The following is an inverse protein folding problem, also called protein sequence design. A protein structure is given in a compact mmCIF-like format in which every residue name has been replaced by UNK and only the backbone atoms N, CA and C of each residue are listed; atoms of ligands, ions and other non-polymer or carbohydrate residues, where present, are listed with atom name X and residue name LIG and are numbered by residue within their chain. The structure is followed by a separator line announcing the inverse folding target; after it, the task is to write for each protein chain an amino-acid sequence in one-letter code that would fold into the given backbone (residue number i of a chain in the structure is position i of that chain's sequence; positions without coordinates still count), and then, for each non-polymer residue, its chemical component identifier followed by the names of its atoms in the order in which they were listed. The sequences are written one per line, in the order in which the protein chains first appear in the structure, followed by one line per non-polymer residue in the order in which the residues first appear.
data_IF_391900313537
#
_entry.id   IF_391900313537
#
_cell.length_a   1.000
_cell.length_b   1.000
_cell.length_c   1.000
_cell.angle_alpha   90.00
_cell.angle_beta   90.00
_cell.angle_gamma   90.00
#
_symmetry.space_group_name_H-M   'P 1'
#
loop_
_entity.id
_entity.type
_entity.pdbx_description
1 polymer ?
#
# COMPACT_ATOMS: atom_id res chain seq x y z
N UNK A 1 -0.60 -3.74 1.28
CA UNK A 1 -0.81 -4.16 0.21
C UNK A 1 0.52 -5.15 -0.71
N UNK A 2 -0.17 -5.92 -1.56
CA UNK A 2 1.14 -6.83 -2.16
C UNK A 2 1.25 -6.50 -3.30
N UNK A 3 2.22 -7.33 -4.50
CA UNK A 3 2.12 -7.19 -5.73
C UNK A 3 1.77 -7.68 -6.83
N UNK A 4 1.03 -7.76 -7.41
CA UNK A 4 0.73 -8.79 -8.28
C UNK A 4 1.67 -9.05 -9.51
N UNK A 5 2.04 -10.86 -9.45
CA UNK A 5 2.73 -10.81 -10.66
C UNK A 5 2.08 -11.20 -11.77
N UNK A 6 2.58 -11.31 -12.92
CA UNK A 6 1.31 -11.73 -14.26
C UNK A 6 1.62 -13.27 -14.25
N UNK A 7 2.31 -14.09 -13.55
CA UNK A 7 2.73 -15.37 -13.38
C UNK A 7 2.59 -16.13 -11.81
N UNK A 8 2.03 -17.16 -12.01
CA UNK A 8 1.52 -17.34 -10.15
C UNK A 8 3.06 -17.10 -9.79
N UNK A 9 2.80 -16.74 -8.42
CA UNK A 9 4.57 -17.18 -7.50
C UNK A 9 5.01 -18.41 -7.47
N UNK A 10 5.88 -18.46 -7.77
CA UNK A 10 6.88 -19.76 -7.00
C UNK A 10 6.57 -19.78 -5.41
N UNK A 11 6.76 -20.84 -4.64
CA UNK A 11 6.55 -20.97 -3.16
C UNK A 11 7.34 -19.83 -2.47
N UNK A 12 8.53 -19.19 -3.37
CA UNK A 12 8.75 -17.95 -2.33
C UNK A 12 8.14 -17.02 -1.78
N UNK A 13 6.75 -17.16 -1.36
CA UNK A 13 5.75 -15.73 -0.92
C UNK A 13 6.37 -14.65 0.31
N UNK A 14 6.97 -15.13 0.67
CA UNK A 14 7.66 -14.57 1.96
C UNK A 14 8.59 -12.77 1.28
N UNK A 15 8.73 -12.74 0.75
CA UNK A 15 9.06 -11.41 0.01
C UNK A 15 8.85 -10.55 -0.91
N UNK A 16 7.12 -10.36 -0.89
CA UNK A 16 6.39 -9.89 -1.80
C UNK A 16 6.00 -8.35 -1.58
N UNK A 17 5.62 -8.34 0.31
CA UNK A 17 4.56 -7.36 0.61
C UNK A 17 4.92 -5.90 0.91
N UNK A 18 6.19 -5.92 1.83
CA UNK A 18 6.24 -4.83 2.14
C UNK A 18 7.19 -3.28 1.67
N UNK A 19 7.25 -3.47 0.13
CA UNK A 19 7.76 -2.46 -0.93
C UNK A 19 6.54 -1.31 -1.17
N UNK A 20 5.22 -1.78 -1.53
CA UNK A 20 4.91 -0.54 -1.78
C UNK A 20 4.24 -0.03 -0.70
N UNK A 21 4.81 -0.03 0.32
CA UNK A 21 3.99 1.25 1.41
C UNK A 21 5.36 1.92 1.42
N UNK A 22 6.75 1.70 1.39
CA UNK A 22 7.54 2.32 1.73
C UNK A 22 7.75 3.55 0.33
N UNK A 23 7.62 2.79 -1.39
CA UNK A 23 7.21 4.18 -1.97
C UNK A 23 5.96 4.87 -1.74
N UNK A 24 5.06 4.00 -1.58
CA UNK A 24 4.18 4.91 -0.99
C UNK A 24 4.40 6.23 -0.44
N UNK A 25 5.05 5.87 0.87
CA UNK A 25 5.35 7.11 1.85
C UNK A 25 6.08 7.94 1.50
N UNK A 26 7.09 7.68 0.67
CA UNK A 26 8.14 8.39 -0.06
C UNK A 26 7.52 9.15 -0.81
N UNK A 27 6.24 8.63 -1.60
CA UNK A 27 5.13 10.02 -2.67
C UNK A 27 4.94 9.48 -3.57
N UNK A 28 5.13 8.13 -4.01
CA UNK A 28 4.21 6.97 -4.97
C UNK A 28 2.84 7.73 -4.24
N UNK A 29 1.88 7.41 -5.43
CA UNK A 29 0.65 7.82 -5.51
C UNK A 29 -0.15 6.55 -6.44
N UNK A 30 -1.36 6.42 -5.79
CA UNK A 30 -2.23 4.91 -6.22
C UNK A 30 -3.14 5.42 -7.40
N UNK A 31 -3.13 4.63 -8.84
CA UNK A 31 -3.72 4.97 -9.54
C UNK A 31 -4.92 3.20 -9.72
N UNK A 32 -5.75 3.77 -9.98
CA UNK A 32 -6.84 2.60 -10.26
C UNK A 32 -7.05 2.42 -11.77
N UNK A 33 -7.95 1.11 -12.01
CA UNK A 33 -7.91 0.54 -13.40
C UNK A 33 -8.87 1.34 -14.39
N UNK A 34 -9.13 2.71 -13.76
CA UNK A 34 -9.90 3.95 -14.93
C UNK A 34 -9.11 4.69 -15.05
N UNK A 35 -7.47 5.06 -14.24
CA UNK A 35 -6.64 5.69 -14.18
C UNK A 35 -6.39 7.27 -13.50
N UNK A 36 -7.64 6.99 -12.66
CA UNK A 36 -7.76 8.02 -11.41
C UNK A 36 -7.11 7.78 -10.04
N UNK A 37 -6.29 8.51 -9.60
CA UNK A 37 -6.34 8.17 -7.90
C UNK A 37 -7.51 8.84 -7.55
N UNK A 38 -7.35 8.00 -6.07
CA UNK A 38 -8.53 8.23 -5.18
C UNK A 38 -8.50 7.37 -3.50
N UNK A 39 -7.04 7.82 -3.30
CA UNK A 39 -6.56 8.15 -1.57
C UNK A 39 -5.38 8.86 -1.49
N UNK A 40 -5.28 8.84 0.21
CA UNK A 40 -4.32 9.44 0.29
C UNK A 40 -2.93 8.54 0.73
N UNK A 41 -2.29 8.62 -0.06
CA UNK A 41 -1.33 6.83 0.31
C UNK A 41 -0.25 7.23 1.59
N UNK A 42 -0.30 8.54 2.23
CA UNK A 42 0.53 8.24 3.18
C UNK A 42 -0.46 8.28 4.84
N UNK A 43 -0.13 6.87 4.88
CA UNK A 43 -1.07 6.64 6.40
C UNK A 43 -0.80 4.98 6.58
N UNK A 44 -1.68 4.47 7.35
CA UNK A 44 -1.40 2.94 7.66
C UNK A 44 -1.55 1.93 6.85
N UNK A 45 -0.75 1.12 6.67
CA UNK A 45 -0.93 0.09 6.14
C UNK A 45 -3.10 -0.70 5.90
N UNK A 46 -3.14 -1.05 7.00
CA UNK A 46 -4.56 -1.34 7.36
C UNK A 46 -5.36 -0.09 6.76
N UNK A 47 -5.28 1.06 7.05
CA UNK A 47 -5.98 2.07 6.61
C UNK A 47 -6.49 2.24 4.94
N UNK A 48 -4.99 1.64 4.51
CA UNK A 48 -4.83 1.74 2.81
C UNK A 48 -5.29 0.73 1.88
N UNK A 49 -5.56 -0.27 2.71
CA UNK A 49 -6.13 -1.81 2.30
C UNK A 49 -7.40 -1.39 1.77
N UNK A 50 -8.47 -0.91 2.67
CA UNK A 50 -9.80 -1.32 2.04
C UNK A 50 -10.21 -0.19 0.67
N UNK A 51 -9.63 1.31 0.84
CA UNK A 51 -9.69 1.85 -0.32
C UNK A 51 -9.08 1.40 -1.57
N UNK A 52 -7.97 0.23 -1.96
CA UNK A 52 -7.58 -0.80 -2.96
C UNK A 52 -8.74 -1.52 -3.30
N UNK A 53 -9.34 -2.70 -1.95
CA UNK A 53 -10.48 -3.24 -2.26
C UNK A 53 -11.74 -3.01 -2.67
N UNK A 54 -11.94 -1.39 -2.78
CA UNK A 54 -12.92 -1.27 -3.05
C UNK A 54 -12.68 -0.44 -4.59
N UNK A 55 -11.58 -0.69 -5.47
CA UNK A 55 -11.40 -0.97 -6.74
C UNK A 55 -11.72 -1.53 -7.65
N UNK A 56 -12.21 -1.60 -8.99
CA UNK A 56 -12.59 -1.88 -9.62
C UNK A 56 -11.41 -3.38 -9.94
N UNK A 57 -11.76 -4.89 -9.80
CA UNK A 57 -11.54 -6.53 -9.65
C UNK A 57 -10.28 -6.04 -8.03
N UNK A 58 -10.36 -4.99 -7.02
CA UNK A 58 -9.78 -4.85 -6.01
C UNK A 58 -8.08 -4.97 -6.59
N UNK A 59 -7.85 -4.10 -7.66
CA UNK A 59 -6.11 -3.80 -8.04
C UNK A 59 -6.44 -2.24 -8.58
N UNK A 60 -4.75 -2.06 -8.01
CA UNK A 60 -4.35 -0.78 -7.87
C UNK A 60 -3.05 -0.67 -9.14
N UNK A 61 -2.22 0.56 -9.42
CA UNK A 61 -0.93 0.69 -9.97
C UNK A 61 -0.45 1.64 -8.53
N UNK A 62 0.42 1.27 -8.27
CA UNK A 62 1.55 2.20 -7.84
C UNK A 62 2.50 2.61 -8.24
N UNK A 63 2.20 4.08 -8.48
CA UNK A 63 2.86 4.83 -9.73
C UNK A 63 3.81 5.24 -8.82
N UNK A 64 5.21 5.66 -9.11
CA UNK A 64 6.38 6.43 -8.87
C UNK A 64 7.38 6.96 -9.48
N UNK A 65 8.22 7.68 -9.28
CA UNK A 65 9.45 8.22 -10.15
C UNK A 65 10.78 7.72 -9.63
N UNK A 66 12.04 8.03 -10.16
CA UNK A 66 13.40 7.09 -9.84
C UNK A 66 14.09 8.17 -8.46
N UNK A 67 12.71 9.15 -7.59
CA UNK A 67 13.17 9.39 -6.72
C UNK A 67 12.86 8.30 -5.38
N UNK A 68 11.49 8.27 -5.90
CA UNK A 68 10.70 7.24 -4.74
C UNK A 68 11.82 6.04 -4.73
N UNK A 69 11.94 5.34 -5.90
CA UNK A 69 12.83 3.76 -6.39
C UNK A 69 14.02 3.82 -5.80
N UNK A 70 14.55 4.88 -5.50
CA UNK A 70 15.92 5.23 -4.94
C UNK A 70 15.92 4.69 -3.32
N UNK A 71 14.47 5.24 -2.40
CA UNK A 71 14.71 4.33 -1.33
C UNK A 71 14.14 3.44 -0.90
N UNK A 72 14.00 2.55 -2.37
CA UNK A 72 13.81 1.25 -2.10
C UNK A 72 14.89 -0.10 -2.24
N UNK A 73 15.06 -0.12 -1.16
CA UNK A 73 16.52 -1.42 -1.74
C UNK A 73 16.01 -2.89 -2.42
N UNK A 74 14.62 -3.00 -2.52
CA UNK A 74 14.30 -4.18 -3.19
C UNK A 74 13.57 -3.84 -5.08
N UNK A 75 14.04 -2.16 -5.17
CA UNK A 75 13.47 -1.98 -6.67
C UNK A 75 14.13 -2.50 -7.96
N UNK A 76 15.17 -2.67 -7.25
CA UNK A 76 16.16 -3.38 -8.31
C UNK A 76 15.99 -5.10 -8.70
N UNK A 77 15.54 -5.70 -7.69
CA UNK A 77 15.09 -6.96 -7.57
C UNK A 77 13.65 -7.20 -8.31
N UNK A 78 12.88 -6.29 -8.13
CA UNK A 78 11.55 -6.22 -8.64
C UNK A 78 11.86 -6.23 -10.17
N UNK A 79 12.79 -4.99 -10.52
CA UNK A 79 12.90 -4.82 -12.03
C UNK A 79 13.63 -5.69 -12.76
N UNK A 80 14.38 -6.74 -11.89
CA UNK A 80 14.91 -8.07 -12.52
C UNK A 80 13.86 -9.23 -12.22
N UNK A 81 13.20 -9.41 -11.59
CA UNK A 81 11.75 -10.15 -11.84
C UNK A 81 10.67 -9.90 -12.67
N UNK A 82 10.54 -8.55 -13.35
CA UNK A 82 9.96 -8.08 -14.54
C UNK A 82 8.59 -7.76 -13.98
N UNK A 83 8.45 -7.36 -13.12
CA UNK A 83 6.91 -7.02 -12.17
C UNK A 83 7.24 -5.15 -12.32
N UNK A 84 7.61 -4.52 -12.33
CA UNK A 84 7.99 -3.29 -12.93
C UNK A 84 7.30 -2.97 -14.29
N UNK A 85 6.39 -1.92 -14.00
CA UNK A 85 6.10 -1.49 -15.27
C UNK A 85 6.46 -0.41 -15.76
N UNK A 86 7.52 0.70 -17.09
CA UNK A 86 8.21 1.67 -17.09
C UNK A 86 7.47 2.64 -18.16
N UNK A 87 7.82 4.06 -18.53
CA UNK A 87 7.70 4.62 -19.11
C UNK A 87 8.49 6.30 -19.16
N UNK A 88 8.82 6.49 -19.84
CA UNK A 88 9.46 7.55 -19.86
C UNK A 88 8.67 8.92 -19.96
N UNK A 89 7.63 8.68 -20.31
CA UNK A 89 6.24 9.29 -20.63
C UNK A 89 4.83 9.43 -19.71
N UNK A 90 3.95 9.71 -18.98
CA UNK A 90 3.02 9.43 -18.91
C UNK A 90 1.99 8.77 -19.47
N UNK A 91 2.19 9.42 -20.89
CA UNK A 91 1.54 8.66 -22.09
C UNK A 91 1.68 6.78 -22.05
N UNK A 92 3.55 6.79 -22.75
CA UNK A 92 4.06 5.55 -22.54
C UNK A 92 3.96 4.74 -20.93
N UNK A 93 3.42 5.55 -19.85
CA UNK A 93 3.27 4.69 -18.80
C UNK A 93 2.08 4.15 -18.78
N UNK A 94 1.09 4.96 -19.08
CA UNK A 94 -0.76 4.24 -18.92
C UNK A 94 -0.83 3.63 -20.12
N UNK A 95 0.08 3.54 -21.45
CA UNK A 95 0.02 2.12 -22.37
C UNK A 95 0.80 1.12 -21.83
N UNK A 96 1.75 1.21 -21.03
CA UNK A 96 2.22 -0.26 -20.24
C UNK A 96 1.17 -0.74 -19.24
N UNK A 97 0.70 -0.09 -18.25
CA UNK A 97 -0.42 -1.15 -17.37
C UNK A 97 -2.08 -0.27 -17.67
N UNK A 98 -2.33 -0.25 -19.00
CA UNK A 98 -3.64 -0.58 -19.87
C UNK A 98 -4.60 0.50 -19.31
N UNK A 99 -4.17 1.90 -18.57
CA UNK A 99 -5.38 2.77 -18.13
C UNK A 99 -5.45 4.22 -19.00
N UNK A 100 -6.64 4.75 -19.00
CA UNK A 100 -6.50 5.61 -19.53
C UNK A 100 -5.75 7.35 -19.88
N UNK A 101 -4.74 7.09 -20.94
CA UNK A 101 -3.58 8.40 -20.93
C UNK A 101 -4.33 9.64 -20.49
N UNK A 102 -5.06 10.29 -20.84
CA UNK A 102 -5.94 11.62 -20.36
C UNK A 102 -5.87 11.86 -18.69
N UNK A 103 -6.67 10.70 -18.08
CA UNK A 103 -6.79 10.60 -16.87
C UNK A 103 -5.18 10.44 -15.88
N UNK A 104 -4.52 9.37 -16.44
CA UNK A 104 -3.40 9.11 -15.61
C UNK A 104 -2.40 10.80 -16.13
N UNK A 105 -2.00 11.08 -17.04
CA UNK A 105 -1.38 12.45 -16.85
C UNK A 105 -2.29 13.87 -16.11
N UNK A 106 -3.24 13.61 -16.31
CA UNK A 106 -4.40 14.74 -15.31
C UNK A 106 -3.99 14.25 -13.86
N UNK A 107 -3.79 13.04 -13.35
CA UNK A 107 -3.88 12.48 -11.80
C UNK A 107 -2.25 12.78 -11.53
N UNK A 108 -1.66 12.50 -12.04
CA UNK A 108 -0.10 13.36 -12.26
C UNK A 108 -0.27 14.83 -12.12
N UNK A 109 -0.42 15.37 -12.99
CA UNK A 109 -0.52 17.55 -13.31
C UNK A 109 -1.11 18.00 -11.69
N UNK A 110 -2.06 17.22 -11.25
CA UNK A 110 -3.09 17.44 -10.17
C UNK A 110 -2.07 17.17 -8.91
N UNK A 111 -1.28 16.17 -8.76
CA UNK A 111 -0.14 15.77 -7.87
C UNK A 111 1.00 16.91 -7.82
N UNK A 112 1.35 17.20 -8.81
CA UNK A 112 2.64 17.86 -9.32
C UNK A 112 2.25 19.48 -8.85
N UNK A 113 0.65 20.03 -8.74
CA UNK A 113 -0.05 21.15 -8.41
C UNK A 113 -0.25 21.05 -7.23
N UNK A 114 -0.52 20.30 -6.55
CA UNK A 114 -0.25 19.77 -5.04
C UNK A 114 1.65 20.05 -4.45
N UNK A 115 2.59 19.16 -4.77
CA UNK A 115 3.91 19.38 -4.46
C UNK A 115 4.10 20.89 -4.67
N UNK A 116 3.50 21.68 -5.33
CA UNK A 116 4.19 22.89 -5.32
C UNK A 116 3.41 24.00 -4.04
N UNK A 117 1.97 23.19 -3.54
CA UNK A 117 1.51 23.96 -2.84
C UNK A 117 1.79 23.63 -1.37
N UNK A 118 1.95 22.62 -1.06
CA UNK A 118 2.40 21.89 0.22
C UNK A 118 1.54 20.64 0.38
N UNK A 119 0.61 20.95 0.13
CA UNK A 119 -0.79 19.93 0.34
C UNK A 119 -1.43 19.61 -1.02
N UNK A 120 -1.90 18.29 -1.32
CA UNK A 120 -2.63 18.03 -2.63
C UNK A 120 -3.97 17.90 -1.95
N UNK A 121 -4.64 17.12 -2.97
CA UNK A 121 -6.54 17.28 -3.44
C UNK A 121 -6.96 15.99 -2.26
N UNK A 122 -6.08 14.86 -1.41
CA UNK A 122 -6.30 14.14 -0.85
C UNK A 122 -5.98 14.51 0.33
N UNK A 123 -5.44 16.05 1.22
CA UNK A 123 -4.74 16.47 1.98
C UNK A 123 -3.91 15.62 3.00
N UNK A 124 -2.90 15.03 1.52
CA UNK A 124 -1.55 14.85 1.95
C UNK A 124 -0.59 15.83 1.95
N UNK A 125 0.18 16.28 3.00
CA UNK A 125 1.09 17.02 3.18
C UNK A 125 2.71 16.25 3.11
N UNK A 126 2.62 15.10 3.46
CA UNK A 126 4.33 14.12 2.83
C UNK A 126 4.20 14.59 1.77
N UNK A 127 4.92 15.01 1.21
CA UNK A 127 4.74 15.58 -0.36
C UNK A 127 6.53 14.57 -0.62
N UNK A 128 7.03 14.44 -2.17
CA UNK A 128 8.07 14.13 -2.67
C UNK A 128 8.88 15.82 -2.95
N UNK A 129 10.04 15.51 -3.37
CA UNK A 129 10.40 17.23 -4.16
C UNK A 129 10.08 17.20 -5.13
N UNK A 130 9.89 16.42 -6.22
CA UNK A 130 9.37 16.42 -7.44
C UNK A 130 8.53 15.24 -7.26
N UNK A 131 7.76 15.27 -8.75
CA UNK A 131 7.06 13.62 -9.82
C UNK A 131 6.89 14.19 -11.32
N UNK A 132 8.83 13.69 -11.50
CA UNK A 132 8.91 13.81 -13.02
C UNK A 132 9.56 12.86 -13.41
N UNK A 133 9.52 12.16 -14.32
CA UNK A 133 10.09 11.32 -15.15
C UNK A 133 10.87 10.87 -14.98
N UNK A 134 11.43 9.61 -15.31
CA UNK A 134 10.78 8.59 -15.73
C UNK A 134 10.05 8.09 -14.69
N UNK A 135 8.98 7.32 -15.58
CA UNK A 135 7.81 6.81 -14.42
C UNK A 135 7.91 5.47 -14.05
N UNK A 136 7.27 4.94 -12.99
CA UNK A 136 7.33 3.16 -12.75
C UNK A 136 5.96 3.02 -12.12
N UNK A 137 5.60 1.58 -12.41
CA UNK A 137 4.14 1.53 -11.73
C UNK A 137 4.18 -0.53 -11.25
N UNK A 138 3.86 -0.30 -10.04
CA UNK A 138 3.53 -1.73 -9.78
C UNK A 138 1.88 -1.91 -9.44
N UNK A 139 1.48 -3.63 -10.29
CA UNK A 139 0.21 -3.78 -9.92
C UNK A 139 0.06 -4.42 -8.67
N UNK A 140 -0.69 -3.89 -7.79
CA UNK A 140 -0.86 -3.85 -6.15
C UNK A 140 -2.53 -4.56 -5.83
N UNK A 141 -2.51 -5.14 -4.69
CA UNK A 141 -3.85 -5.38 -4.34
C UNK A 141 -3.51 -5.13 -2.73
N UNK A 142 -4.63 -5.74 -2.02
CA UNK A 142 -4.71 -5.84 -0.56
C UNK A 142 -4.84 -7.15 0.06
N UNK A 143 -3.72 -7.40 1.14
CA UNK A 143 -3.56 -8.65 1.56
C UNK A 143 -3.57 -8.70 2.84
N UNK A 144 -3.90 -9.51 3.65
CA UNK A 144 -4.32 -9.70 4.93
C UNK A 144 -2.57 -10.43 5.68
N UNK A 145 -1.80 -10.08 6.27
CA UNK A 145 -0.28 -10.12 6.93
C UNK A 145 -0.59 -10.90 8.14
N UNK A 146 -1.34 -10.22 9.39
CA UNK A 146 -2.18 -10.79 10.29
C UNK A 146 -3.53 -10.13 10.82
N UNK A 147 -3.56 -10.80 11.62
CA UNK A 147 -5.15 -10.46 12.26
C UNK A 147 -4.55 -9.43 13.33
N UNK A 148 -5.31 -8.19 13.57
CA UNK A 148 -5.12 -7.01 14.99
C UNK A 148 -6.65 -7.78 15.71
N UNK A 149 -7.24 -8.31 15.84
CA UNK A 149 -7.95 -8.47 16.63
C UNK A 149 -7.74 -10.26 17.31
N UNK A 150 -8.71 -10.63 18.81
CA UNK A 150 -8.20 -11.90 19.07
C UNK A 150 -8.45 -12.19 20.33
N UNK A 151 -8.04 -12.98 21.63
CA UNK A 151 -8.71 -13.58 22.77
C UNK A 151 -9.29 -12.29 23.44
N UNK A 152 -10.13 -12.19 24.18
CA UNK A 152 -10.34 -11.12 25.60
C UNK A 152 -9.39 -11.38 26.92
N UNK A 153 -8.28 -11.22 26.83
CA UNK A 153 -7.36 -10.91 28.43
C UNK A 153 -7.48 -10.14 29.31
N UNK A 154 -7.31 -10.41 30.35
CA UNK A 154 -6.87 -9.87 31.52
C UNK A 154 -5.43 -9.66 31.66
N UNK A 155 -5.13 -8.31 32.61
CA UNK A 155 -3.85 -7.75 32.62
C UNK A 155 -2.86 -8.87 32.97
N UNK A 156 -3.07 -10.07 33.47
CA UNK A 156 -2.06 -11.49 33.87
C UNK A 156 -1.76 -12.58 32.08
N UNK A 157 -3.23 -11.54 31.01
CA UNK A 157 -3.19 -12.13 30.19
C UNK A 157 -3.28 -13.71 30.33
N UNK A 158 -4.61 -13.87 31.06
CA UNK A 158 -5.53 -14.67 30.98
C UNK A 158 -6.91 -14.40 30.16
N UNK A 159 -7.19 -15.68 29.07
CA UNK A 159 -8.41 -15.44 28.21
C UNK A 159 -9.69 -15.32 28.78
N UNK A 160 -10.02 -14.56 29.51
CA UNK A 160 -11.58 -14.18 29.65
C UNK A 160 -12.74 -14.90 28.68
N UNK A 161 -13.71 -15.50 29.19
CA UNK A 161 -14.98 -15.76 28.61
C UNK A 161 -15.73 -14.66 28.56
N UNK A 162 -17.01 -14.67 27.19
CA UNK A 162 -17.66 -13.29 26.80
C UNK A 162 -18.36 -13.30 28.10
N UNK A 163 -18.38 -13.64 29.43
CA UNK A 163 -19.29 -13.10 30.66
C UNK A 163 -18.30 -12.70 31.94
N UNK A 164 -16.72 -12.26 31.27
CA UNK A 164 -15.54 -12.20 31.94
C UNK A 164 -14.75 -12.84 33.09
N UNK A 165 -15.45 -14.02 33.19
CA UNK A 165 -14.69 -15.44 33.59
C UNK A 165 -13.52 -15.94 33.22
N UNK A 166 -12.52 -16.38 33.97
CA UNK A 166 -11.36 -16.94 33.68
C UNK A 166 -11.76 -18.28 33.10
N UNK A 167 -10.63 -18.61 31.99
CA UNK A 167 -10.81 -19.67 30.67
C UNK A 167 -9.11 -20.49 31.62
N UNK A 168 -9.26 -21.39 32.84
CA UNK A 168 -7.98 -21.95 33.33
C UNK A 168 -7.15 -22.68 32.51
N UNK A 169 -5.88 -22.22 32.89
CA UNK A 169 -4.83 -22.60 32.04
C UNK A 169 -4.52 -22.15 30.70
N UNK A 170 -5.35 -21.50 30.43
CA UNK A 170 -5.86 -20.78 29.12
C UNK A 170 -4.85 -19.28 28.34
N UNK A 171 -3.71 -18.61 28.36
CA UNK A 171 -3.25 -17.33 28.46
C UNK A 171 -3.21 -16.99 26.90
N UNK A 172 -3.19 -15.59 26.61
CA UNK A 172 -2.44 -15.64 25.35
C UNK A 172 -2.21 -13.83 24.89
N UNK A 173 -1.04 -13.91 24.60
CA UNK A 173 -0.21 -12.71 24.41
C UNK A 173 -0.07 -12.10 22.61
N UNK A 174 0.44 -10.41 22.62
CA UNK A 174 0.84 -10.52 21.57
C UNK A 174 -0.42 -9.96 20.61
N UNK A 175 -0.08 -10.57 19.19
CA UNK A 175 -1.36 -10.25 18.10
C UNK A 175 -2.35 -11.22 18.17
N UNK A 176 -2.15 -12.30 18.96
CA UNK A 176 -3.46 -13.22 19.21
C UNK A 176 -4.71 -12.55 20.51
N UNK A 177 -4.42 -11.57 20.99
CA UNK A 177 -5.01 -10.95 21.95
C UNK A 177 -6.06 -9.64 21.51
N UNK A 178 -6.74 -9.30 22.39
CA UNK A 178 -7.74 -8.18 22.32
C UNK A 178 -7.28 -7.00 22.37
N UNK A 179 -7.20 -5.77 21.64
CA UNK A 179 -6.88 -4.46 22.32
C UNK A 179 -4.93 -3.65 22.07
N UNK A 180 -4.49 -4.86 21.48
CA UNK A 180 -2.99 -5.02 21.68
C UNK A 180 -2.93 -3.64 20.43
N UNK A 181 -3.62 -3.88 19.32
CA UNK A 181 -3.31 -3.12 18.37
C UNK A 181 -4.53 -2.25 18.27
N UNK A 182 -4.78 -0.61 17.31
CA UNK A 182 -5.60 -0.06 17.46
C UNK A 182 -6.42 -0.69 15.83
N UNK A 183 -7.55 -0.72 15.71
CA UNK A 183 -8.05 -0.62 14.30
C UNK A 183 -7.49 -0.04 13.22
N UNK A 184 -6.64 0.86 12.97
CA UNK A 184 -6.30 1.26 12.16
C UNK A 184 -4.83 0.94 12.07
N UNK A 185 -4.30 -0.05 12.66
CA UNK A 185 -2.95 -0.90 12.42
C UNK A 185 -1.97 0.02 12.83
N UNK A 186 -1.97 0.69 13.15
CA UNK A 186 -0.81 2.16 13.54
C UNK A 186 0.06 1.48 15.31
N UNK A 187 -0.55 0.47 15.88
CA UNK A 187 -0.13 0.51 17.32
C UNK A 187 1.13 -0.23 17.87
N UNK A 188 2.02 -0.32 16.78
CA UNK A 188 3.39 -1.30 17.12
C UNK A 188 4.45 -0.16 16.04
#
# INVERSE_FOLDING_TARGET
YTILENEPAGDDADNDAVLGQTIANYGGITINAEGNRFMNEYGGYSELTPHILAQTDHICYLCFTDEQASKDKQFADLQKAGVVYEGDTEEKLADAIGVNAEKLAWAFEDYRKGIKRGEDRFNRTHLPSSFDGPFYALKVTGEIRHTQGGMKTDVGCHVLRADGSLIDGLYAAGGCMEGFSSAGGAAY
#
